data_IF_443292839448
#
_entry.id   IF_443292839448
#
_cell.length_a   1.000
_cell.length_b   1.000
_cell.length_c   1.000
_cell.angle_alpha   90.00
_cell.angle_beta   90.00
_cell.angle_gamma   90.00
#
_symmetry.space_group_name_H-M   'P 1'
#
loop_
_entity.id
_entity.type
_entity.pdbx_description
1 polymer ?
#
# COMPACT_ATOMS: atom_id res chain seq x y z
N UNK A 1 7.74 -26.49 -2.48
CA UNK A 1 7.32 -25.56 -3.06
C UNK A 1 6.84 -25.98 -4.51
N UNK A 2 5.87 -25.84 -5.05
CA UNK A 2 6.01 -26.24 -6.57
C UNK A 2 5.69 -24.85 -7.36
N UNK A 3 6.66 -25.33 -7.84
CA UNK A 3 6.94 -24.27 -9.25
C UNK A 3 6.32 -24.39 -10.35
N UNK A 4 5.14 -23.55 -10.98
CA UNK A 4 4.86 -23.06 -11.59
C UNK A 4 4.96 -23.24 -12.75
N UNK A 5 4.67 -23.75 -13.95
CA UNK A 5 5.50 -23.57 -15.85
C UNK A 5 5.68 -22.01 -15.78
N UNK A 6 6.36 -21.79 -16.59
CA UNK A 6 6.90 -20.29 -16.97
C UNK A 6 5.90 -19.85 -17.54
N UNK A 7 5.70 -18.32 -16.55
CA UNK A 7 4.45 -17.30 -16.64
C UNK A 7 3.28 -17.59 -15.71
N UNK A 8 3.37 -18.66 -14.75
CA UNK A 8 2.55 -19.01 -13.89
C UNK A 8 3.64 -18.52 -12.70
N UNK A 9 4.11 -17.78 -12.71
CA UNK A 9 4.41 -16.84 -11.39
C UNK A 9 3.43 -15.85 -11.23
N UNK A 10 2.84 -15.97 -9.33
CA UNK A 10 1.81 -15.18 -8.98
C UNK A 10 2.41 -13.66 -8.93
N UNK A 11 1.65 -12.89 -9.91
CA UNK A 11 1.46 -11.25 -9.72
C UNK A 11 1.78 -10.91 -8.44
N UNK A 12 2.36 -9.46 -8.03
CA UNK A 12 2.10 -8.96 -6.41
C UNK A 12 0.83 -8.44 -6.43
N UNK A 13 0.16 -8.64 -5.69
CA UNK A 13 -1.06 -7.61 -5.22
C UNK A 13 -1.46 -7.01 -4.56
N UNK A 14 -1.35 -5.85 -5.01
CA UNK A 14 -0.74 -3.83 -4.42
C UNK A 14 -2.59 -3.86 -4.42
N UNK A 15 -2.66 -3.17 -3.16
CA UNK A 15 -4.14 -2.49 -2.70
C UNK A 15 -3.85 -1.11 -2.34
N UNK A 16 -4.71 0.02 -2.92
CA UNK A 16 -4.17 1.26 -2.90
C UNK A 16 -5.71 1.79 -1.86
N UNK A 17 -5.07 2.69 -0.89
CA UNK A 17 -6.21 2.76 -0.07
C UNK A 17 -6.03 4.53 -0.13
N UNK A 18 -7.45 5.36 -0.67
CA UNK A 18 -6.99 6.55 -0.88
C UNK A 18 -8.01 7.44 -1.14
N UNK A 19 -8.69 8.34 -0.79
CA UNK A 19 -10.16 9.00 -0.60
C UNK A 19 -10.28 9.76 -1.95
N UNK A 20 -9.38 9.89 -2.55
CA UNK A 20 -9.27 10.73 -4.05
C UNK A 20 -8.98 9.95 -5.43
N UNK A 21 -9.95 10.01 -5.98
CA UNK A 21 -10.38 8.87 -7.09
C UNK A 21 -9.12 9.73 -8.05
N UNK A 22 -8.82 10.27 -8.36
CA UNK A 22 -7.90 10.78 -9.51
C UNK A 22 -6.36 10.04 -8.94
N UNK A 23 -6.26 10.12 -7.95
CA UNK A 23 -4.87 9.37 -7.34
C UNK A 23 -4.90 7.83 -7.45
N UNK A 24 -5.99 7.56 -7.27
CA UNK A 24 -6.44 5.83 -7.43
C UNK A 24 -6.21 5.83 -8.60
N UNK A 25 -6.79 6.06 -9.03
CA UNK A 25 -6.77 5.66 -10.93
C UNK A 25 -5.48 5.92 -11.53
N UNK A 26 -4.33 7.07 -10.78
CA UNK A 26 -2.97 7.21 -11.38
C UNK A 26 -1.91 5.83 -10.98
N UNK A 27 -2.38 5.79 -9.95
CA UNK A 27 -1.72 4.35 -8.94
C UNK A 27 -2.33 3.13 -9.73
N UNK A 28 -3.21 3.12 -9.88
CA UNK A 28 -3.64 1.63 -10.65
C UNK A 28 -3.10 1.38 -11.86
N UNK A 29 -3.03 2.67 -12.81
CA UNK A 29 -2.47 2.55 -13.88
C UNK A 29 -1.24 2.19 -13.77
N UNK A 30 -0.23 2.72 -13.33
CA UNK A 30 1.04 2.86 -12.79
C UNK A 30 1.64 1.31 -12.50
N UNK A 31 0.68 0.56 -11.49
CA UNK A 31 0.92 -0.46 -11.30
C UNK A 31 0.66 -1.49 -12.13
N UNK A 32 -0.42 -1.32 -13.10
CA UNK A 32 -0.81 -2.31 -14.33
C UNK A 32 -0.01 -2.32 -15.07
N UNK A 33 0.87 -1.10 -15.42
CA UNK A 33 1.79 -0.81 -15.97
C UNK A 33 3.23 -2.25 -16.37
N UNK A 34 3.23 -2.55 -15.34
CA UNK A 34 4.25 -3.08 -14.67
C UNK A 34 3.71 -4.89 -14.31
N UNK A 35 2.51 -5.08 -14.67
CA UNK A 35 1.75 -6.05 -14.50
C UNK A 35 1.08 -6.73 -13.31
N UNK A 36 1.36 -5.46 -12.64
CA UNK A 36 0.88 -5.55 -10.82
C UNK A 36 -0.76 -6.04 -10.77
N UNK A 37 -0.89 -7.18 -10.26
CA UNK A 37 -2.47 -7.18 -9.82
C UNK A 37 -3.12 -6.12 -9.07
N UNK A 38 -4.00 -4.81 -8.79
CA UNK A 38 -3.88 -4.00 -8.19
C UNK A 38 -5.54 -4.10 -8.21
N UNK A 39 -6.08 -3.26 -6.72
CA UNK A 39 -7.53 -2.73 -6.16
C UNK A 39 -7.06 -1.93 -5.36
N UNK A 40 -7.93 -0.71 -5.57
CA UNK A 40 -8.59 0.38 -4.74
C UNK A 40 -9.50 0.60 -4.24
N UNK A 41 -9.15 0.92 -2.96
CA UNK A 41 -10.30 1.37 -1.97
C UNK A 41 -10.40 2.61 -1.84
N UNK A 42 -11.73 4.07 -1.36
CA UNK A 42 -11.96 4.82 -1.17
C UNK A 42 -11.98 5.31 0.27
N UNK A 43 -11.45 3.93 1.49
CA UNK A 43 -11.60 4.07 2.67
C UNK A 43 -10.76 3.06 3.22
N UNK A 44 -10.15 3.43 4.38
CA UNK A 44 -9.73 1.98 5.33
C UNK A 44 -11.01 1.00 5.20
N UNK A 45 -11.56 1.20 5.72
CA UNK A 45 -13.11 0.31 6.18
C UNK A 45 -13.45 -0.26 5.10
N UNK A 46 -13.41 0.63 3.89
CA UNK A 46 -13.93 -0.91 2.78
C UNK A 46 -12.90 -1.78 1.89
N UNK A 47 -10.94 -1.23 2.33
CA UNK A 47 -10.09 -1.89 2.40
C UNK A 47 -10.20 -3.28 3.56
N UNK A 48 -10.39 -3.51 4.47
CA UNK A 48 -11.12 -3.73 5.66
C UNK A 48 -12.03 -5.26 5.48
N UNK A 49 -12.94 -4.43 4.33
CA UNK A 49 -14.45 -5.29 4.41
C UNK A 49 -13.93 -6.26 3.27
N UNK A 50 -13.03 -5.99 2.53
CA UNK A 50 -12.54 -6.38 1.01
C UNK A 50 -12.02 -8.09 1.50
N UNK A 51 -12.29 -9.38 0.77
CA UNK A 51 -11.93 -10.71 0.95
C UNK A 51 -10.28 -10.19 -0.01
N UNK A 52 -9.58 -9.32 -0.35
CA UNK A 52 -9.03 -8.58 -1.28
C UNK A 52 -7.77 -8.52 -0.11
N UNK A 53 -8.25 -7.77 0.80
CA UNK A 53 -7.26 -7.11 2.56
C UNK A 53 -6.33 -8.57 2.65
N UNK A 54 -7.03 -9.83 2.38
CA UNK A 54 -5.95 -10.82 2.93
C UNK A 54 -5.34 -11.74 2.22
N UNK A 55 -5.07 -11.21 0.71
CA UNK A 55 -4.12 -11.71 -0.22
C UNK A 55 -3.52 -10.45 -1.00
N UNK A 56 -3.19 -9.22 -0.20
CA UNK A 56 -2.22 -7.73 -0.42
C UNK A 56 -0.68 -8.35 -0.12
N UNK A 57 0.07 -8.03 -1.11
CA UNK A 57 1.28 -8.69 -0.74
C UNK A 57 1.95 -7.08 -0.54
N UNK A 58 1.12 -6.22 -0.85
CA UNK A 58 2.05 -4.38 -0.28
C UNK A 58 0.54 -3.80 -0.16
N UNK A 59 0.71 -2.76 0.65
CA UNK A 59 -0.34 -1.75 0.94
C UNK A 59 -0.15 -0.22 0.67
N UNK A 60 -0.45 0.21 -0.41
CA UNK A 60 -0.35 2.06 -0.41
C UNK A 60 -1.15 2.70 0.21
N UNK A 61 -1.03 3.53 1.11
CA UNK A 61 -2.12 3.80 1.99
C UNK A 61 -1.73 5.30 2.47
N UNK A 62 -2.86 6.42 2.20
CA UNK A 62 -3.11 7.69 2.47
C UNK A 62 -3.04 7.75 3.87
N UNK A 63 -1.97 9.02 4.24
CA UNK A 63 -2.08 9.04 5.66
C UNK A 63 -3.96 9.60 6.23
N UNK A 64 -3.84 10.53 4.95
CA UNK A 64 -5.21 11.40 6.02
C UNK A 64 -6.39 10.85 4.93
N UNK A 65 -7.20 10.10 5.94
CA UNK A 65 -8.30 9.45 5.09
C UNK A 65 -9.39 9.95 6.27
N UNK A 66 -10.48 10.34 6.00
CA UNK A 66 -11.63 10.46 6.76
C UNK A 66 -12.02 9.19 7.64
N UNK A 67 -12.81 8.98 8.62
CA UNK A 67 -12.79 8.36 9.09
C UNK A 67 -12.04 7.15 9.71
N UNK A 68 -11.47 6.09 9.36
CA UNK A 68 -10.18 5.40 10.07
C UNK A 68 -8.90 5.77 9.42
N UNK A 69 -7.95 6.59 9.78
CA UNK A 69 -7.05 6.93 8.72
C UNK A 69 -6.11 6.23 8.89
N UNK A 70 -5.00 6.56 8.17
CA UNK A 70 -3.68 5.92 7.23
C UNK A 70 -2.91 5.11 8.88
N UNK A 71 -2.82 5.53 9.94
CA UNK A 71 -2.38 5.34 10.91
C UNK A 71 -3.36 4.62 11.98
N UNK A 72 -4.62 4.86 12.10
CA UNK A 72 -5.58 3.77 12.53
C UNK A 72 -5.20 2.60 11.89
N UNK A 73 -5.66 2.10 10.46
CA UNK A 73 -5.24 1.20 9.78
C UNK A 73 -4.25 0.38 10.15
N UNK A 74 -3.15 1.09 9.99
CA UNK A 74 -1.89 0.03 10.54
C UNK A 74 -1.67 -0.36 11.97
N UNK A 75 -2.36 0.47 12.77
CA UNK A 75 -2.41 -0.14 13.84
C UNK A 75 -3.36 -1.13 13.78
N UNK A 76 -4.71 -1.04 13.56
CA UNK A 76 -5.42 -2.25 13.63
C UNK A 76 -4.67 -3.39 12.88
N UNK A 77 -4.17 -3.32 12.00
CA UNK A 77 -3.59 -4.66 11.28
C UNK A 77 -1.95 -4.99 12.03
N UNK A 78 -1.78 -4.39 12.67
CA UNK A 78 -0.66 -4.89 13.49
C UNK A 78 -1.27 -5.28 15.19
N UNK A 79 -2.71 -4.63 15.64
CA UNK A 79 -3.04 -5.62 16.44
C UNK A 79 -3.54 -6.95 15.89
N UNK A 80 -4.07 -7.35 14.99
CA UNK A 80 -4.40 -8.62 13.82
C UNK A 80 -3.05 -9.06 13.79
N UNK A 81 -1.98 -8.71 13.70
CA UNK A 81 -1.08 -9.56 13.65
C UNK A 81 -0.16 -9.86 12.12
N UNK A 82 -1.38 -9.09 11.79
CA UNK A 82 -1.41 -8.86 9.77
C UNK A 82 0.07 -8.35 9.63
N UNK A 83 0.77 -8.75 8.76
CA UNK A 83 1.94 -8.47 7.95
C UNK A 83 2.07 -7.90 6.92
N UNK A 84 1.21 -7.06 6.65
CA UNK A 84 1.05 -6.72 5.19
C UNK A 84 2.09 -5.26 5.28
N UNK A 85 3.32 -5.35 4.19
CA UNK A 85 4.00 -4.47 4.07
C UNK A 85 3.33 -3.04 3.71
N UNK A 86 3.27 -1.90 4.62
CA UNK A 86 2.62 -0.79 4.57
C UNK A 86 3.30 0.45 3.74
N UNK A 87 3.73 0.87 2.41
CA UNK A 87 4.01 2.22 2.41
C UNK A 87 2.83 3.40 2.16
N UNK A 88 3.52 4.56 3.21
CA UNK A 88 2.48 5.39 3.64
C UNK A 88 2.48 6.85 1.92
N UNK A 89 1.18 7.18 1.54
CA UNK A 89 1.37 8.31 1.11
C UNK A 89 0.98 9.50 1.74
N UNK A 90 1.12 10.60 1.21
CA UNK A 90 0.85 12.23 2.06
C UNK A 90 0.92 13.22 1.62
N UNK A 91 0.21 14.08 1.17
CA UNK A 91 0.54 15.34 0.42
C UNK A 91 1.48 16.39 1.66
N UNK A 92 1.80 15.59 3.04
CA UNK A 92 2.43 16.16 4.21
C UNK A 92 3.32 15.72 4.26
N UNK A 93 4.51 15.15 3.82
CA UNK A 93 5.56 14.45 4.05
C UNK A 93 6.87 15.06 4.60
N UNK A 94 6.41 14.98 6.04
CA UNK A 94 6.61 16.04 7.74
C UNK A 94 7.92 15.00 8.31
N UNK A 95 9.27 15.20 8.78
CA UNK A 95 9.66 14.14 9.26
C UNK A 95 8.61 13.47 10.52
N UNK A 96 8.31 14.14 11.62
CA UNK A 96 7.38 14.01 12.69
C UNK A 96 6.69 12.86 12.04
N UNK A 97 6.08 12.47 11.10
CA UNK A 97 4.82 11.78 10.11
C UNK A 97 6.03 10.99 9.99
N UNK A 98 6.96 11.00 8.87
CA UNK A 98 7.67 9.84 8.81
C UNK A 98 8.03 8.73 9.91
N UNK A 99 9.25 9.64 10.88
CA UNK A 99 9.25 8.63 12.00
C UNK A 99 8.47 7.83 12.51
N UNK A 100 7.40 8.59 12.80
CA UNK A 100 5.84 8.05 13.32
C UNK A 100 5.61 6.78 12.43
N UNK A 101 5.37 6.81 11.04
CA UNK A 101 5.20 5.86 10.35
C UNK A 101 6.15 4.74 10.14
N UNK A 102 7.29 4.53 10.58
CA UNK A 102 8.84 3.71 10.44
C UNK A 102 8.42 3.47 11.64
N UNK A 103 8.32 4.12 12.77
CA UNK A 103 8.51 3.04 14.15
C UNK A 103 6.78 1.74 14.14
N UNK A 104 6.25 2.65 13.48
CA UNK A 104 4.92 1.56 13.81
C UNK A 104 5.31 0.22 12.44
N UNK A 105 6.01 0.29 11.77
CA UNK A 105 6.99 -0.66 10.65
C UNK A 105 6.39 -0.33 9.32
N UNK A 106 6.19 0.91 8.99
CA UNK A 106 5.90 1.01 7.60
C UNK A 106 7.18 1.29 6.87
N UNK A 107 7.34 0.66 5.87
CA UNK A 107 8.23 0.39 3.97
C UNK A 107 8.83 1.98 4.45
N UNK A 108 7.98 3.09 4.04
CA UNK A 108 8.60 4.23 3.74
C UNK A 108 7.45 5.15 3.71
N UNK A 109 7.55 6.20 3.97
CA UNK A 109 6.39 7.43 3.50
C UNK A 109 6.73 7.97 2.49
N UNK A 110 5.88 8.43 1.44
CA UNK A 110 6.29 9.00 0.20
C UNK A 110 5.40 10.09 -0.12
N UNK A 111 5.73 11.73 -0.50
CA UNK A 111 5.03 13.07 -0.44
C UNK A 111 4.12 12.19 -1.88
N UNK A 112 3.33 13.21 -2.03
CA UNK A 112 2.05 13.21 -2.65
C UNK A 112 2.65 14.80 -4.11
N UNK A 113 3.08 14.37 -5.20
CA UNK A 113 1.96 13.69 -6.16
C UNK A 113 3.50 12.43 -6.07
N UNK A 114 2.79 11.65 -6.19
CA UNK A 114 3.49 9.75 -5.87
C UNK A 114 4.51 9.93 -6.98
N UNK A 115 5.86 9.30 -6.83
CA UNK A 115 6.88 9.59 -8.31
C UNK A 115 6.98 8.22 -8.39
N UNK A 116 7.10 7.26 -9.84
CA UNK A 116 7.62 6.41 -9.98
C UNK A 116 8.52 5.20 -9.49
N UNK A 117 10.07 5.87 -9.79
CA UNK A 117 10.87 5.56 -8.93
C UNK A 117 11.04 5.11 -7.88
N UNK A 118 10.77 6.39 -6.30
CA UNK A 118 10.98 6.20 -5.28
C UNK A 118 9.64 5.11 -4.76
N UNK A 119 8.32 5.17 -5.38
CA UNK A 119 7.08 3.93 -5.20
C UNK A 119 7.65 2.38 -5.84
N UNK A 120 8.21 2.40 -7.16
CA UNK A 120 8.77 0.92 -6.93
C UNK A 120 10.15 0.58 -6.13
N UNK A 121 10.79 1.38 -5.79
CA UNK A 121 11.83 1.33 -5.27
C UNK A 121 11.24 0.76 -3.66
N UNK A 122 10.23 1.15 -3.12
CA UNK A 122 9.58 1.19 -1.75
C UNK A 122 8.92 -0.40 -1.93
N UNK A 123 8.33 -0.44 -3.07
CA UNK A 123 7.35 -2.23 -3.07
C UNK A 123 8.63 -3.08 -3.35
N UNK A 124 9.77 -3.01 -4.12
CA UNK A 124 10.79 -3.72 -3.96
C UNK A 124 11.40 -4.32 -2.39
N UNK A 125 11.58 -3.34 -2.11
CA UNK A 125 11.71 -3.04 -0.46
C UNK A 125 11.11 -4.21 0.71
N UNK A 126 9.32 -4.12 0.25
CA UNK A 126 8.38 -4.68 0.77
C UNK A 126 8.44 -6.19 0.53
N UNK A 127 8.69 -6.41 -0.68
CA UNK A 127 8.61 -8.26 -1.32
C UNK A 127 9.68 -8.48 -1.03
N UNK A 128 10.94 -7.62 -0.87
CA UNK A 128 12.15 -8.72 -0.10
C UNK A 128 12.56 -8.87 1.15
N UNK A 129 11.30 -8.36 1.96
CA UNK A 129 11.37 -9.02 3.29
C UNK A 129 11.38 -10.27 3.48
#
# INVERSE_FOLDING_TARGET
MKIGKPGDTPRLRISIVDDDESIREALKSLMRSVQFDVEAFESAEAFLASEYSHHTSCLILDLSLPGMNGFDLQNHLNREQRSIPVIFITAHADEASRQRALKAGAIDLLSKPVRREPLFKAIQSAVER
#
